data_IF_284678581565
#
_entry.id   IF_284678581565
#
_cell.length_a   1.000
_cell.length_b   1.000
_cell.length_c   1.000
_cell.angle_alpha   90.00
_cell.angle_beta   90.00
_cell.angle_gamma   90.00
#
_symmetry.space_group_name_H-M   'P 1'
#
loop_
_entity.id
_entity.type
_entity.pdbx_description
1 polymer ?
#
# COMPACT_ATOMS: atom_id res chain seq x y z
N UNK A 1 19.40 1.66 6.84
CA UNK A 1 19.59 0.57 6.94
C UNK A 1 21.49 0.28 6.52
N UNK A 2 21.65 0.17 5.03
CA UNK A 2 23.05 0.07 5.08
C UNK A 2 23.36 0.91 3.56
N UNK A 3 25.07 1.61 3.84
CA UNK A 3 25.30 2.40 2.83
C UNK A 3 26.42 1.79 1.80
N UNK A 4 26.31 2.12 0.47
CA UNK A 4 27.03 1.67 -0.55
C UNK A 4 28.75 0.91 -0.11
N UNK A 5 29.23 1.51 0.82
CA UNK A 5 30.51 1.33 1.74
C UNK A 5 30.25 -0.25 1.78
N UNK A 6 29.41 -1.31 2.17
CA UNK A 6 29.06 -2.15 2.19
C UNK A 6 28.61 -3.17 1.33
N UNK A 7 29.41 -3.68 0.57
CA UNK A 7 28.94 -4.18 -0.89
C UNK A 7 29.42 -5.74 -0.95
N UNK A 8 29.68 -6.53 0.34
CA UNK A 8 30.07 -7.88 0.28
C UNK A 8 29.43 -8.41 1.90
N UNK A 9 28.86 -8.98 2.02
CA UNK A 9 28.35 -9.96 3.17
C UNK A 9 29.68 -10.43 3.89
N UNK A 10 30.94 -10.34 4.29
CA UNK A 10 31.80 -9.99 4.73
C UNK A 10 31.34 -8.84 5.79
N UNK A 11 32.09 -7.90 4.62
CA UNK A 11 31.59 -6.61 5.07
C UNK A 11 30.50 -5.99 6.42
N UNK A 12 29.36 -6.59 6.05
CA UNK A 12 28.13 -6.63 6.53
C UNK A 12 28.22 -7.63 7.92
N UNK A 13 28.41 -8.57 8.10
CA UNK A 13 28.51 -9.37 9.35
C UNK A 13 29.69 -8.69 10.04
N UNK A 14 30.69 -8.07 9.84
CA UNK A 14 31.47 -6.99 10.31
C UNK A 14 31.25 -5.89 10.92
N UNK A 15 30.25 -5.52 10.07
CA UNK A 15 29.72 -4.14 10.95
C UNK A 15 28.69 -4.23 11.88
N UNK A 16 27.55 -5.22 11.42
CA UNK A 16 26.70 -5.80 12.07
C UNK A 16 27.41 -6.18 13.67
N UNK A 17 28.67 -7.02 13.70
CA UNK A 17 29.45 -7.33 15.16
C UNK A 17 29.76 -6.13 15.97
N UNK A 18 30.14 -4.71 15.12
CA UNK A 18 30.52 -3.70 16.02
C UNK A 18 29.71 -3.33 16.44
N UNK A 19 28.63 -2.80 15.33
CA UNK A 19 27.65 -2.33 16.06
C UNK A 19 26.87 -2.69 17.16
N UNK A 20 26.38 -4.23 17.26
CA UNK A 20 25.58 -5.05 18.26
C UNK A 20 26.79 -4.29 19.60
N UNK A 21 28.04 -5.12 19.91
CA UNK A 21 29.02 -4.92 20.71
C UNK A 21 28.93 -3.44 20.93
N UNK A 22 29.06 -2.26 19.95
CA UNK A 22 28.86 -0.98 20.71
C UNK A 22 27.18 -0.45 21.31
N UNK A 23 26.34 -0.75 20.82
CA UNK A 23 25.03 -0.96 21.55
C UNK A 23 24.42 -1.20 22.70
N UNK A 24 25.34 -2.64 23.25
CA UNK A 24 25.27 -3.41 24.21
C UNK A 24 25.94 -2.89 24.98
N UNK A 25 26.24 -2.01 25.09
CA UNK A 25 27.36 -0.93 25.74
C UNK A 25 26.57 0.23 26.52
N UNK A 26 25.12 0.42 25.80
CA UNK A 26 24.57 1.34 25.92
C UNK A 26 23.43 1.40 26.55
N UNK A 27 22.93 2.45 27.51
CA UNK A 27 21.46 2.43 28.08
C UNK A 27 20.50 2.40 26.83
N UNK A 28 19.44 1.59 27.67
CA UNK A 28 18.59 0.90 26.47
C UNK A 28 17.92 1.60 25.54
N UNK A 29 17.45 3.54 26.80
CA UNK A 29 16.76 3.99 25.98
C UNK A 29 17.42 4.91 25.36
N UNK A 30 18.99 4.70 25.14
CA UNK A 30 19.69 6.15 24.67
C UNK A 30 19.05 5.85 22.83
N UNK A 31 18.46 6.88 23.05
CA UNK A 31 18.11 7.50 21.32
C UNK A 31 18.63 7.41 20.38
N UNK A 32 18.78 7.09 19.35
CA UNK A 32 19.56 6.72 17.67
C UNK A 32 20.09 7.99 17.43
N UNK A 33 20.12 8.43 17.66
CA UNK A 33 20.52 10.68 17.00
C UNK A 33 21.36 10.41 17.92
N UNK A 34 22.22 9.83 19.07
CA UNK A 34 23.24 10.32 20.18
C UNK A 34 24.29 9.11 19.48
N UNK A 35 23.79 8.33 18.45
CA UNK A 35 25.30 7.51 18.26
C UNK A 35 25.15 7.46 16.95
N UNK A 36 23.74 7.81 15.74
CA UNK A 36 24.03 7.59 14.80
C UNK A 36 25.56 7.94 13.91
N UNK A 37 25.95 8.75 14.52
CA UNK A 37 27.32 9.67 13.88
C UNK A 37 28.10 8.22 13.66
N UNK A 38 28.14 6.89 14.72
CA UNK A 38 28.97 5.53 15.02
C UNK A 38 28.60 5.12 13.71
N UNK A 39 27.25 4.75 14.17
CA UNK A 39 26.58 3.49 12.71
C UNK A 39 26.86 4.26 11.83
N UNK A 40 27.02 4.90 10.74
CA UNK A 40 27.62 5.86 9.73
C UNK A 40 29.10 5.96 9.43
N UNK A 41 30.07 5.70 10.42
CA UNK A 41 31.50 5.39 10.53
C UNK A 41 31.24 3.54 9.84
N UNK A 42 30.77 2.66 10.34
CA UNK A 42 30.25 1.66 9.95
C UNK A 42 29.72 1.46 8.61
N UNK A 43 28.98 2.17 7.94
CA UNK A 43 28.68 2.23 6.60
C UNK A 43 26.76 1.78 7.24
N UNK A 44 26.30 1.92 8.62
CA UNK A 44 24.73 1.98 8.86
C UNK A 44 23.89 3.01 8.65
N UNK A 45 22.62 2.96 7.79
CA UNK A 45 22.07 4.25 7.58
C UNK A 45 20.89 4.29 8.87
N UNK A 46 20.13 5.18 8.80
CA UNK A 46 19.18 5.00 10.00
C UNK A 46 18.05 3.92 9.33
N UNK A 47 16.86 3.78 10.53
CA UNK A 47 15.97 2.66 10.03
C UNK A 47 16.17 1.11 10.84
N UNK A 48 17.17 1.32 11.54
CA UNK A 48 17.51 -0.15 12.47
C UNK A 48 16.71 -0.56 13.79
N UNK A 49 16.13 0.78 14.46
CA UNK A 49 15.58 1.18 15.15
C UNK A 49 15.72 2.95 15.76
N UNK A 50 14.73 3.09 17.09
CA UNK A 50 14.57 4.55 17.45
C UNK A 50 15.58 4.84 18.78
N UNK A 51 15.95 3.56 19.48
CA UNK A 51 16.66 3.39 20.90
C UNK A 51 17.74 2.48 20.50
N UNK A 52 18.77 2.50 21.18
CA UNK A 52 19.66 1.50 21.33
C UNK A 52 19.37 0.06 21.83
N UNK A 53 18.05 -0.05 22.22
CA UNK A 53 17.27 -2.18 22.48
C UNK A 53 16.93 -2.25 21.09
N UNK A 54 15.80 -1.57 20.63
CA UNK A 54 15.64 -1.57 19.49
C UNK A 54 16.40 -1.64 18.36
N UNK A 55 17.68 -1.15 17.90
CA UNK A 55 18.56 -0.80 17.23
C UNK A 55 19.02 -2.67 17.24
N UNK A 56 19.63 -3.13 18.75
CA UNK A 56 20.12 -4.43 19.24
C UNK A 56 19.08 -5.17 18.37
N UNK A 57 18.19 -5.11 18.95
CA UNK A 57 16.98 -6.29 18.26
C UNK A 57 17.24 -6.64 16.91
N UNK A 58 16.99 -5.77 15.95
CA UNK A 58 17.30 -5.98 14.39
C UNK A 58 18.25 -6.31 13.62
N UNK A 59 19.35 -5.83 14.83
CA UNK A 59 21.14 -6.24 14.44
C UNK A 59 21.06 -7.33 14.40
N UNK A 60 20.58 -8.44 15.80
CA UNK A 60 20.40 -9.47 16.20
C UNK A 60 19.65 -10.47 14.94
N UNK A 61 18.62 -9.83 14.79
CA UNK A 61 18.40 -10.60 13.68
C UNK A 61 18.25 -11.29 12.52
N UNK A 62 19.18 -9.98 12.21
CA UNK A 62 19.63 -10.15 11.11
C UNK A 62 21.02 -11.01 10.95
N UNK A 63 21.80 -10.74 12.03
CA UNK A 63 23.08 -11.14 12.41
C UNK A 63 22.74 -12.90 12.32
N UNK A 64 21.87 -13.03 13.17
CA UNK A 64 21.45 -14.69 12.96
C UNK A 64 20.68 -15.43 11.90
N UNK A 65 20.02 -14.50 11.04
CA UNK A 65 20.11 -15.19 9.75
C UNK A 65 21.25 -14.82 8.79
N UNK A 66 22.06 -14.44 9.09
CA UNK A 66 23.03 -14.36 8.00
C UNK A 66 24.07 -15.49 8.94
N UNK A 67 23.96 -16.14 9.89
CA UNK A 67 25.14 -17.14 10.95
C UNK A 67 24.07 -18.73 9.95
N UNK A 68 22.63 -18.14 10.25
CA UNK A 68 21.84 -19.45 10.16
C UNK A 68 20.46 -19.34 9.85
N UNK A 69 19.79 -19.20 8.72
CA UNK A 69 18.78 -18.87 8.04
C UNK A 69 17.83 -19.62 8.67
N UNK A 70 17.08 -18.34 9.38
CA UNK A 70 15.33 -19.76 10.26
C UNK A 70 14.75 -18.96 9.78
N UNK A 71 13.42 -19.29 9.67
CA UNK A 71 12.12 -18.41 9.20
C UNK A 71 11.66 -17.78 10.34
N UNK A 72 12.16 -17.92 11.77
CA UNK A 72 11.74 -17.10 12.79
C UNK A 72 12.15 -15.50 12.91
N UNK A 73 13.31 -15.78 12.49
CA UNK A 73 14.36 -14.52 12.32
C UNK A 73 14.54 -14.04 11.21
N UNK A 74 14.04 -14.77 9.87
CA UNK A 74 13.91 -13.97 8.66
C UNK A 74 12.61 -13.03 8.67
N UNK A 75 11.57 -13.52 9.28
CA UNK A 75 9.96 -12.66 10.01
C UNK A 75 10.37 -11.97 10.96
N UNK A 76 10.86 -11.84 11.83
CA UNK A 76 10.85 -10.78 12.80
C UNK A 76 11.95 -9.53 12.00
N UNK A 77 13.14 -9.84 11.33
CA UNK A 77 14.07 -8.93 10.28
C UNK A 77 13.07 -8.17 9.56
N UNK A 78 12.56 -9.09 8.76
CA UNK A 78 11.42 -8.44 7.42
C UNK A 78 10.04 -7.56 7.87
N UNK A 79 9.54 -8.27 9.22
CA UNK A 79 8.64 -7.10 9.72
C UNK A 79 9.34 -6.08 10.58
N UNK A 80 10.80 -5.43 10.54
CA UNK A 80 11.38 -4.80 10.69
C UNK A 80 11.83 -3.83 9.93
N UNK A 81 12.09 -4.25 8.97
CA UNK A 81 12.23 -3.59 7.64
C UNK A 81 11.83 -2.41 7.23
N UNK A 82 12.21 -0.85 7.08
CA UNK A 82 10.95 0.05 6.55
C UNK A 82 11.06 0.20 5.47
N UNK A 83 10.37 -0.93 4.78
CA UNK A 83 10.22 -0.98 3.65
C UNK A 83 8.74 -0.19 2.75
N UNK A 84 7.65 0.18 3.56
CA UNK A 84 6.83 0.49 2.96
C UNK A 84 6.56 1.40 3.97
N UNK A 85 6.12 2.88 2.98
CA UNK A 85 5.66 4.04 3.50
C UNK A 85 4.12 5.01 2.73
N UNK A 86 4.25 4.80 1.58
CA UNK A 86 3.21 4.93 0.65
C UNK A 86 2.46 3.29 -0.11
N UNK A 87 1.34 3.86 0.23
CA UNK A 87 0.13 2.59 -0.08
C UNK A 87 -0.64 3.00 -1.20
N UNK A 88 -1.20 2.80 -2.34
CA UNK A 88 -2.60 2.52 -3.14
C UNK A 88 -3.32 1.60 -3.36
N UNK A 89 -4.56 1.86 -2.58
CA UNK A 89 -5.75 0.45 -2.50
C UNK A 89 -6.89 0.89 -3.46
N UNK A 90 -7.14 0.15 -4.54
CA UNK A 90 -7.76 0.17 -5.36
C UNK A 90 -9.12 -0.52 -5.27
N UNK A 91 -10.43 0.50 -5.58
CA UNK A 91 -11.97 0.47 -5.37
C UNK A 91 -12.40 1.04 -5.92
N UNK A 92 -12.50 0.57 -7.59
CA UNK A 92 -12.71 1.20 -8.64
C UNK A 92 -14.33 1.19 -8.82
N UNK A 93 -14.73 0.49 -8.52
CA UNK A 93 -16.52 0.45 -8.93
C UNK A 93 -17.17 0.74 -7.92
N UNK A 94 -19.02 1.05 -7.81
CA UNK A 94 -20.04 1.50 -6.68
C UNK A 94 -19.55 3.28 -6.55
N UNK A 95 -20.09 3.50 -5.45
CA UNK A 95 -19.63 5.19 -4.94
C UNK A 95 -18.98 4.99 -3.89
N UNK A 96 -18.12 4.95 -3.52
CA UNK A 96 -16.68 4.60 -3.01
C UNK A 96 -16.59 6.17 -1.95
N UNK A 97 -17.17 6.38 -0.76
CA UNK A 97 -17.47 7.76 -0.06
C UNK A 97 -17.69 7.16 1.64
N UNK A 98 -17.65 8.17 2.57
CA UNK A 98 -17.54 8.04 3.71
C UNK A 98 -19.08 8.40 4.06
N UNK A 99 -20.23 9.27 3.80
CA UNK A 99 -20.78 9.74 3.42
C UNK A 99 -22.59 9.03 2.76
N UNK A 100 -23.34 9.02 3.07
CA UNK A 100 -24.33 8.91 1.90
C UNK A 100 -24.31 7.79 0.90
N UNK A 101 -23.41 6.96 0.74
CA UNK A 101 -23.09 5.91 0.30
C UNK A 101 -23.73 4.64 -0.28
N UNK A 102 -23.84 4.20 1.61
CA UNK A 102 -23.91 2.79 1.73
C UNK A 102 -25.58 2.40 1.36
N UNK A 103 -25.89 1.48 0.92
CA UNK A 103 -26.65 1.23 0.18
C UNK A 103 -26.91 1.26 -1.48
N UNK A 104 -26.37 2.38 -1.88
CA UNK A 104 -26.47 2.60 -3.37
C UNK A 104 -25.61 1.58 -4.16
N UNK A 105 -26.55 1.63 -5.95
CA UNK A 105 -25.62 -0.12 -6.77
C UNK A 105 -24.14 0.30 -5.96
N UNK A 106 -24.08 -1.21 -5.97
CA UNK A 106 -22.22 -1.80 -6.18
C UNK A 106 -21.46 -1.38 -4.97
N UNK A 107 -22.48 -0.81 -4.13
CA UNK A 107 -21.75 0.19 -2.62
C UNK A 107 -22.03 -1.18 -1.24
N UNK A 108 -21.47 -1.51 -1.10
CA UNK A 108 -21.39 -1.69 0.68
C UNK A 108 -19.93 -2.62 1.74
N UNK A 109 -20.62 -3.90 1.88
CA UNK A 109 -18.84 -3.97 2.91
C UNK A 109 -17.75 -3.86 2.73
N UNK A 110 -17.40 -3.63 0.78
CA UNK A 110 -16.29 -3.48 0.90
C UNK A 110 -15.84 -2.17 0.94
N UNK A 111 -16.50 -1.09 0.79
CA UNK A 111 -16.43 0.31 1.42
C UNK A 111 -15.77 0.32 2.58
N UNK A 112 -16.43 -0.40 3.56
CA UNK A 112 -16.50 -0.46 5.13
C UNK A 112 -15.20 -1.03 5.24
N UNK A 113 -14.81 -2.02 4.96
CA UNK A 113 -13.95 -2.87 5.05
C UNK A 113 -12.81 -1.81 4.57
N UNK A 114 -12.80 -1.09 3.40
CA UNK A 114 -11.43 -0.62 2.91
C UNK A 114 -11.37 0.91 3.97
N UNK A 115 -12.14 1.45 4.47
CA UNK A 115 -11.99 2.66 5.47
C UNK A 115 -11.68 2.40 6.56
N UNK A 116 -11.67 1.27 7.44
CA UNK A 116 -11.20 0.46 8.11
C UNK A 116 -10.08 0.14 8.88
N UNK A 117 -9.70 -0.42 7.18
CA UNK A 117 -8.20 -1.04 6.70
C UNK A 117 -7.32 0.20 7.10
N UNK A 118 -7.86 1.17 6.10
CA UNK A 118 -6.88 2.31 6.12
C UNK A 118 -6.69 3.08 7.66
N UNK A 119 -7.32 3.08 8.13
CA UNK A 119 -7.00 3.65 9.77
C UNK A 119 -6.01 2.88 10.25
N UNK A 120 -6.46 1.76 10.65
CA UNK A 120 -5.91 0.78 11.14
C UNK A 120 -4.51 0.83 10.23
N UNK A 121 -4.13 0.39 9.06
CA UNK A 121 -2.93 0.85 8.39
C UNK A 121 -1.96 1.82 8.69
N UNK A 122 -2.80 3.29 8.54
CA UNK A 122 -1.92 4.53 8.88
C UNK A 122 -1.34 4.32 10.26
N UNK A 123 -2.08 3.92 11.54
CA UNK A 123 -1.63 3.68 12.73
C UNK A 123 -0.68 2.91 13.13
N UNK A 124 -0.12 2.02 12.07
CA UNK A 124 0.49 0.88 12.29
C UNK A 124 1.64 1.61 11.21
N UNK A 125 1.69 2.18 10.21
CA UNK A 125 2.30 2.70 9.37
C UNK A 125 3.28 3.51 10.08
N UNK A 126 2.88 4.53 11.48
CA UNK A 126 3.26 5.58 12.28
C UNK A 126 4.41 4.81 12.92
N UNK A 127 3.58 4.11 14.01
CA UNK A 127 4.08 3.17 14.76
C UNK A 127 5.18 2.76 14.42
N UNK A 128 5.42 1.78 13.15
CA UNK A 128 6.33 1.24 12.60
C UNK A 128 7.68 2.25 12.15
N UNK A 129 7.15 3.44 11.31
CA UNK A 129 8.23 4.24 10.72
C UNK A 129 8.97 4.83 12.26
N UNK A 130 8.48 5.02 13.20
CA UNK A 130 8.81 5.82 14.34
C UNK A 130 9.95 4.70 15.51
N UNK A 131 9.08 3.83 15.17
CA UNK A 131 9.92 2.77 15.61
C UNK A 131 11.02 2.52 14.99
N UNK A 132 11.36 2.51 14.20
CA UNK A 132 12.42 2.33 13.25
C UNK A 132 13.65 3.84 13.02
N UNK A 133 13.03 4.94 14.33
CA UNK A 133 14.15 5.96 14.35
C UNK A 133 13.70 6.76 12.97
N UNK A 134 13.12 6.68 11.92
CA UNK A 134 12.72 7.36 11.33
C UNK A 134 11.68 8.49 11.10
N UNK A 135 11.71 9.78 10.23
CA UNK A 135 10.71 11.03 10.43
C UNK A 135 10.01 11.00 8.92
N UNK A 136 9.88 9.79 8.53
CA UNK A 136 8.92 9.87 7.29
C UNK A 136 7.18 9.59 7.28
N UNK A 137 6.57 10.69 6.38
CA UNK A 137 5.09 10.94 6.65
C UNK A 137 4.56 9.91 5.94
N UNK A 138 3.99 8.98 6.62
CA UNK A 138 3.35 7.46 5.65
C UNK A 138 2.27 8.06 4.33
N UNK A 139 1.90 7.71 3.16
CA UNK A 139 1.14 8.61 2.71
C UNK A 139 0.13 7.03 1.97
N UNK A 140 -1.57 7.04 2.28
CA UNK A 140 -2.03 5.98 1.94
C UNK A 140 -3.19 6.64 1.25
N UNK A 141 -3.11 6.38 -0.50
CA UNK A 141 -4.54 7.01 -1.24
C UNK A 141 -5.17 5.85 -1.65
N UNK A 142 -7.06 5.68 -1.54
CA UNK A 142 -7.56 5.16 -1.85
C UNK A 142 -8.24 5.42 -3.17
N UNK A 143 -7.83 4.56 -4.68
CA UNK A 143 -7.97 4.92 -6.03
C UNK A 143 -9.47 4.46 -5.94
N UNK A 144 -10.63 5.33 -6.26
CA UNK A 144 -11.89 4.98 -6.94
C UNK A 144 -12.39 5.74 -8.00
N UNK A 145 -13.67 5.59 -8.80
CA UNK A 145 -13.72 6.49 -9.50
C UNK A 145 -14.41 7.90 -9.49
N UNK A 146 -14.37 8.73 -10.18
CA UNK A 146 -14.67 10.51 -10.01
C UNK A 146 -15.97 9.60 -10.84
N UNK A 147 -17.20 10.26 -10.19
CA UNK A 147 -18.87 10.40 -10.41
C UNK A 147 -19.19 12.12 -11.02
N UNK A 148 -19.02 12.43 -11.48
CA UNK A 148 -19.39 13.75 -11.78
C UNK A 148 -20.94 13.87 -11.25
N UNK A 149 -21.89 13.33 -12.04
CA UNK A 149 -23.47 13.23 -11.59
C UNK A 149 -23.63 12.60 -10.24
N UNK A 150 -22.95 12.11 -9.31
CA UNK A 150 -23.32 11.96 -8.23
C UNK A 150 -24.07 12.53 -7.33
N UNK A 151 -24.87 13.16 -7.52
CA UNK A 151 -25.67 14.30 -6.29
C UNK A 151 -25.75 13.69 -5.37
N UNK A 152 -25.55 14.68 -3.90
CA UNK A 152 -25.97 14.18 -2.64
C UNK A 152 -24.69 13.47 -1.62
N UNK A 153 -23.63 12.79 -2.63
CA UNK A 153 -21.95 12.52 -2.21
C UNK A 153 -21.05 13.12 -2.02
N UNK A 154 -20.10 13.03 -2.35
CA UNK A 154 -18.84 13.58 -2.18
C UNK A 154 -18.16 12.64 -3.37
N UNK A 155 -18.63 11.61 -4.35
CA UNK A 155 -18.09 10.88 -5.30
C UNK A 155 -17.61 11.63 -6.49
N UNK A 156 -17.98 13.00 -6.62
CA UNK A 156 -17.86 13.94 -7.43
C UNK A 156 -16.31 14.94 -7.24
N UNK A 157 -15.42 14.37 -5.70
CA UNK A 157 -14.64 15.57 -5.10
C UNK A 157 -13.57 14.60 -5.84
N UNK A 158 -12.48 15.41 -5.62
CA UNK A 158 -11.55 14.76 -6.46
C UNK A 158 -10.55 14.23 -5.46
N UNK A 159 -10.44 15.11 -4.44
CA UNK A 159 -9.74 13.98 -3.31
C UNK A 159 -10.03 14.64 -1.96
N UNK A 160 -10.40 13.76 -1.11
CA UNK A 160 -11.27 13.82 0.41
C UNK A 160 -10.08 13.08 1.00
N UNK A 161 -10.05 13.76 1.78
CA UNK A 161 -9.49 13.02 3.18
C UNK A 161 -9.92 12.12 4.25
N UNK A 162 -9.78 10.74 4.23
CA UNK A 162 -9.97 9.75 4.98
C UNK A 162 -10.52 10.33 6.62
N UNK A 163 -11.76 10.22 7.40
CA UNK A 163 -12.00 10.33 8.84
C UNK A 163 -11.12 10.01 9.66
N UNK A 164 -10.88 9.98 10.24
CA UNK A 164 -10.16 9.59 11.62
C UNK A 164 -8.34 9.35 11.59
N UNK A 165 -8.25 9.80 9.74
CA UNK A 165 -6.55 10.10 9.85
C UNK A 165 -6.03 10.73 9.28
N UNK A 166 -4.82 11.05 9.56
CA UNK A 166 -3.76 12.40 9.13
C UNK A 166 -3.29 12.00 7.66
N UNK A 167 -3.16 11.05 7.28
CA UNK A 167 -2.61 11.11 5.77
C UNK A 167 -2.81 10.37 4.85
N UNK A 168 -3.99 9.75 5.18
CA UNK A 168 -4.89 9.38 4.20
C UNK A 168 -5.78 9.62 3.06
N UNK A 169 -6.07 9.54 1.63
CA UNK A 169 -6.82 10.23 1.02
C UNK A 169 -7.77 9.22 0.25
N UNK A 170 -8.37 9.60 -0.30
CA UNK A 170 -9.51 8.83 -1.37
C UNK A 170 -9.12 10.11 -2.23
N UNK A 171 -9.07 9.18 -3.43
CA UNK A 171 -8.23 9.86 -4.84
C UNK A 171 -8.85 9.37 -5.71
N UNK A 172 -10.15 10.56 -6.48
CA UNK A 172 -11.10 9.52 -7.72
C UNK A 172 -10.08 10.51 -8.92
N UNK A 173 -10.78 9.47 -9.90
CA UNK A 173 -9.87 9.61 -11.00
C UNK A 173 -11.12 9.05 -11.76
N UNK A 174 -11.88 10.00 -12.63
CA UNK A 174 -12.93 9.65 -13.87
C UNK A 174 -12.14 8.61 -14.87
N UNK A 175 -13.78 8.01 -15.18
CA UNK A 175 -13.24 6.86 -16.61
C UNK A 175 -14.08 8.09 -17.83
N UNK A 176 -13.63 8.15 -18.99
CA UNK A 176 -13.67 8.38 -20.01
C UNK A 176 -13.86 8.29 -21.32
N UNK A 177 -14.42 8.72 -21.82
CA UNK A 177 -15.24 8.13 -23.28
C UNK A 177 -14.88 8.00 -24.60
N UNK A 178 -14.35 7.92 -25.56
CA UNK A 178 -14.08 7.28 -26.69
C UNK A 178 -12.85 8.78 -27.13
N UNK A 179 -13.75 9.63 -26.79
CA UNK A 179 -13.92 11.77 -27.38
C UNK A 179 -13.45 12.24 -26.06
N UNK A 180 -12.49 11.35 -25.39
CA UNK A 180 -11.99 12.16 -23.97
C UNK A 180 -12.58 12.70 -23.33
N UNK A 181 -13.49 12.67 -23.32
CA UNK A 181 -14.52 13.37 -21.97
C UNK A 181 -14.63 12.79 -20.55
N UNK A 182 -14.96 13.35 -20.03
CA UNK A 182 -15.59 12.70 -18.73
C UNK A 182 -16.30 12.05 -18.22
N UNK A 183 -16.60 10.37 -18.36
CA UNK A 183 -18.11 9.67 -18.03
C UNK A 183 -18.51 10.21 -17.12
N UNK A 184 -19.45 10.67 -16.64
CA UNK A 184 -20.38 11.63 -15.96
C UNK A 184 -21.34 10.65 -15.19
N UNK A 185 -22.21 9.52 -15.44
CA UNK A 185 -22.97 9.09 -14.80
C UNK A 185 -22.19 7.62 -14.55
N UNK A 186 -22.90 6.63 -13.28
CA UNK A 186 -22.37 5.59 -12.73
C UNK A 186 -22.19 4.80 -13.81
N UNK A 187 -21.96 3.53 -13.33
CA UNK A 187 -21.78 2.34 -14.09
C UNK A 187 -21.54 1.04 -13.32
N UNK A 188 -22.42 0.45 -13.85
CA UNK A 188 -22.48 -0.97 -13.18
C UNK A 188 -20.64 -2.01 -13.25
N UNK A 189 -20.78 -2.41 -11.90
CA UNK A 189 -18.97 -3.23 -12.28
C UNK A 189 -19.24 -4.14 -13.03
N UNK A 190 -20.26 -4.62 -13.74
CA UNK A 190 -20.24 -5.03 -14.93
C UNK A 190 -19.89 -4.98 -16.04
N UNK A 191 -19.95 -3.68 -16.56
CA UNK A 191 -19.76 -2.49 -17.93
C UNK A 191 -18.79 -2.15 -17.13
N UNK A 192 -17.46 -2.18 -16.74
CA UNK A 192 -16.86 -0.99 -16.36
C UNK A 192 -15.38 -1.39 -17.14
N UNK A 193 -15.27 -2.53 -17.33
CA UNK A 193 -14.18 -3.39 -18.00
C UNK A 193 -13.60 -2.50 -19.18
N UNK A 194 -13.93 -2.08 -20.30
CA UNK A 194 -13.82 -1.23 -21.52
C UNK A 194 -13.08 0.28 -20.73
N UNK A 195 -13.03 0.37 -19.77
CA UNK A 195 -12.51 2.15 -19.50
C UNK A 195 -11.24 1.43 -18.39
N UNK A 196 -11.28 0.29 -18.25
CA UNK A 196 -10.32 -0.08 -16.80
C UNK A 196 -8.68 0.48 -17.17
N UNK A 197 -8.23 0.09 -18.80
CA UNK A 197 -7.04 -0.25 -18.77
C UNK A 197 -6.14 1.66 -19.35
N UNK A 198 -7.35 2.22 -19.59
CA UNK A 198 -6.92 4.18 -19.88
C UNK A 198 -7.50 4.42 -18.34
N UNK A 199 -8.15 3.98 -17.60
CA UNK A 199 -8.12 4.52 -16.36
C UNK A 199 -7.25 3.94 -15.21
N UNK A 200 -6.34 3.11 -15.74
CA UNK A 200 -4.98 2.59 -14.65
C UNK A 200 -3.82 3.40 -15.20
N UNK A 201 -3.78 4.52 -16.76
CA UNK A 201 -2.94 4.93 -16.90
C UNK A 201 -3.19 6.22 -16.80
N UNK A 202 -4.21 7.18 -16.62
CA UNK A 202 -4.47 8.18 -16.16
C UNK A 202 -4.41 8.18 -14.42
N UNK A 203 -4.46 6.71 -13.68
CA UNK A 203 -4.88 7.12 -12.20
C UNK A 203 -3.06 7.33 -12.04
N UNK A 204 -1.95 6.27 -12.45
CA UNK A 204 -1.02 6.10 -12.71
C UNK A 204 -0.36 7.74 -12.43
N UNK A 205 -0.22 8.18 -13.87
CA UNK A 205 0.12 10.11 -13.48
C UNK A 205 -0.35 10.55 -12.68
N UNK A 206 -1.53 10.45 -11.55
CA UNK A 206 -1.99 11.55 -10.71
C UNK A 206 -1.16 10.82 -9.21
N UNK A 207 -1.09 9.10 -9.46
CA UNK A 207 -0.68 8.52 -8.24
C UNK A 207 0.93 9.10 -8.23
N UNK A 208 1.84 8.96 -9.09
CA UNK A 208 3.00 9.88 -9.13
C UNK A 208 3.40 10.87 -8.84
N UNK A 209 2.38 11.78 -9.27
CA UNK A 209 2.23 13.43 -8.97
C UNK A 209 1.94 13.39 -7.46
N UNK A 210 0.99 13.07 -6.84
CA UNK A 210 0.93 13.50 -5.10
C UNK A 210 1.81 12.49 -4.32
N UNK A 211 2.28 11.45 -4.52
CA UNK A 211 3.13 10.49 -4.20
C UNK A 211 4.72 11.07 -4.43
N UNK A 212 4.94 12.18 -5.42
CA UNK A 212 6.30 12.57 -5.29
C UNK A 212 7.14 11.23 -5.96
N UNK A 213 6.72 10.23 -6.54
CA UNK A 213 7.57 8.86 -6.53
C UNK A 213 6.19 8.06 -6.54
N UNK A 214 6.90 6.60 -7.15
CA UNK A 214 5.97 5.69 -7.12
C UNK A 214 5.81 5.11 -5.82
N UNK A 215 4.68 4.05 -5.34
CA UNK A 215 4.18 3.56 -4.16
C UNK A 215 5.18 2.52 -3.71
N UNK A 216 5.13 2.05 -2.50
CA UNK A 216 5.81 1.01 -1.89
C UNK A 216 5.09 -0.28 -1.80
N UNK A 217 3.82 0.22 -2.08
CA UNK A 217 2.48 -1.05 -2.27
C UNK A 217 1.55 -0.71 -2.85
N UNK A 218 0.68 -1.70 -3.43
CA UNK A 218 -0.95 -1.60 -4.31
C UNK A 218 -1.34 -2.68 -3.42
N UNK A 219 -2.34 -2.26 -3.84
CA UNK A 219 -3.62 -3.15 -2.69
C UNK A 219 -4.95 -3.09 -3.90
N UNK A 220 -4.99 -4.20 -4.87
CA UNK A 220 -6.06 -4.29 -5.63
C UNK A 220 -7.97 -4.92 -4.62
N UNK A 221 -8.33 -4.60 -4.81
CA UNK A 221 -9.93 -5.03 -4.34
C UNK A 221 -11.10 -5.66 -5.54
N UNK A 222 -11.81 -6.32 -5.20
CA UNK A 222 -12.38 -6.72 -6.30
C UNK A 222 -11.71 -7.13 -7.89
N UNK A 223 -12.54 -7.34 -8.92
CA UNK A 223 -12.21 -7.61 -10.22
C UNK A 223 -11.38 -7.01 -10.91
N UNK A 224 -12.23 -5.38 -10.96
CA UNK A 224 -11.80 -4.59 -11.58
C UNK A 224 -10.47 -3.38 -11.05
N UNK A 225 -10.35 -3.57 -9.35
CA UNK A 225 -9.39 -2.92 -8.42
C UNK A 225 -7.95 -4.17 -8.78
N UNK A 226 -8.28 -5.43 -9.03
CA UNK A 226 -6.96 -6.07 -9.07
C UNK A 226 -6.66 -6.18 -10.39
N UNK A 227 -7.52 -5.83 -11.25
CA UNK A 227 -6.67 -5.80 -12.51
C UNK A 227 -5.90 -4.48 -12.91
N UNK A 228 -6.54 -3.38 -12.38
CA UNK A 228 -5.82 -1.88 -12.28
C UNK A 228 -4.77 -1.86 -11.14
N UNK A 229 -4.73 -2.93 -10.69
CA UNK A 229 -3.21 -2.84 -9.30
C UNK A 229 -2.18 -3.72 -9.83
N UNK A 230 -2.51 -4.72 -10.90
CA UNK A 230 -1.60 -5.58 -11.57
C UNK A 230 -1.44 -4.76 -12.91
N UNK A 231 -1.66 -4.16 -13.36
CA UNK A 231 -1.63 -3.12 -14.54
C UNK A 231 -0.25 -2.51 -13.84
N UNK A 232 -0.55 -1.85 -13.15
CA UNK A 232 0.00 -0.37 -12.41
C UNK A 232 1.33 -1.18 -11.45
N UNK A 233 1.48 -2.38 -10.92
CA UNK A 233 2.15 -2.81 -10.33
C UNK A 233 3.37 -3.43 -11.15
N UNK A 234 2.93 -4.14 -12.25
CA UNK A 234 3.79 -4.86 -13.68
C UNK A 234 4.16 -3.09 -14.31
N UNK A 235 3.87 -1.54 -14.38
CA UNK A 235 4.64 -0.61 -14.94
C UNK A 235 5.77 -0.37 -13.86
N UNK A 236 5.33 -0.46 -12.61
CA UNK A 236 5.75 0.46 -11.66
C UNK A 236 7.16 -0.32 -11.09
N UNK A 237 7.01 -1.32 -10.96
CA UNK A 237 8.09 -2.67 -10.10
C UNK A 237 7.80 -2.52 -8.82
N UNK A 238 6.24 -2.36 -8.64
CA UNK A 238 5.90 -2.14 -7.16
C UNK A 238 5.09 -3.73 -6.33
N UNK A 239 5.45 -3.94 -5.34
CA UNK A 239 4.41 -4.87 -4.04
C UNK A 239 2.83 -4.83 -4.20
N UNK A 240 2.15 -5.96 -4.87
CA UNK A 240 1.07 -6.05 -4.96
C UNK A 240 0.75 -6.82 -3.87
N UNK A 241 -0.64 -6.72 -3.36
CA UNK A 241 -1.61 -7.58 -2.79
C UNK A 241 -2.77 -7.59 -3.46
N UNK A 242 -3.69 -8.19 -2.94
CA UNK A 242 -4.94 -8.61 -4.18
C UNK A 242 -5.97 -9.00 -2.94
N UNK A 243 -7.21 -8.27 -2.95
CA UNK A 243 -8.56 -9.10 -1.83
C UNK A 243 -9.54 -9.20 -2.92
N UNK A 244 -10.18 -10.08 -2.78
CA UNK A 244 -11.22 -10.89 -3.96
C UNK A 244 -12.41 -10.01 -3.48
N UNK A 245 -12.89 -10.00 -1.95
CA UNK A 245 -14.21 -9.80 -1.30
C UNK A 245 -15.15 -10.87 -1.86
N UNK A 246 -15.33 -10.87 -3.31
CA UNK A 246 -16.34 -11.99 -3.70
C UNK A 246 -15.32 -12.79 -5.00
N UNK A 247 -15.56 -13.75 -5.46
CA UNK A 247 -15.94 -14.22 -6.79
C UNK A 247 -17.03 -15.03 -7.19
N UNK A 248 -17.31 -13.81 -8.52
CA UNK A 248 -18.96 -14.34 -8.84
C UNK A 248 -18.85 -15.76 -9.60
N UNK A 249 -17.60 -16.31 -10.07
CA UNK A 249 -17.89 -17.68 -10.54
C UNK A 249 -18.64 -18.91 -9.68
N UNK A 250 -18.43 -18.30 -8.32
CA UNK A 250 -19.26 -19.37 -6.77
C UNK A 250 -20.68 -18.73 -6.39
N UNK A 251 -20.77 -17.61 -7.34
CA UNK A 251 -22.74 -16.98 -7.16
C UNK A 251 -23.13 -16.95 -7.99
N UNK A 252 -22.81 -17.48 -9.11
CA UNK A 252 -23.18 -17.99 -10.36
C UNK A 252 -23.42 -19.11 -10.90
N UNK A 253 -24.23 -20.01 -10.58
CA UNK A 253 -23.98 -21.48 -11.09
C UNK A 253 -24.08 -21.81 -12.34
N UNK A 254 -23.15 -22.54 -12.89
CA UNK A 254 -22.34 -22.88 -14.10
C UNK A 254 -22.24 -22.07 -14.69
N UNK A 255 -21.82 -20.73 -14.30
CA UNK A 255 -21.05 -19.19 -14.71
C UNK A 255 -20.29 -19.45 -16.04
N UNK A 256 -19.17 -20.54 -15.68
CA UNK A 256 -17.73 -20.54 -16.37
C UNK A 256 -18.93 -21.13 -17.61
N UNK A 257 -19.13 -22.27 -17.44
CA UNK A 257 -19.95 -23.49 -18.38
C UNK A 257 -20.64 -22.90 -19.93
N UNK A 258 -21.51 -21.81 -18.89
CA UNK A 258 -22.65 -20.90 -19.38
C UNK A 258 -22.14 -19.60 -20.06
N UNK A 259 -21.02 -18.96 -19.53
CA UNK A 259 -21.24 -17.62 -19.73
C UNK A 259 -21.20 -17.08 -20.75
N UNK A 260 -21.27 -17.47 -22.25
CA UNK A 260 -22.14 -17.25 -23.52
C UNK A 260 -23.77 -16.76 -23.46
N UNK A 261 -24.36 -17.39 -22.74
CA UNK A 261 -25.56 -17.11 -22.32
C UNK A 261 -25.88 -15.87 -21.09
N UNK A 262 -25.08 -15.90 -20.30
CA UNK A 262 -25.05 -15.06 -19.08
C UNK A 262 -23.93 -13.26 -19.38
N UNK A 263 -23.17 -13.61 -20.84
CA UNK A 263 -22.28 -12.37 -21.02
C UNK A 263 -23.26 -10.86 -21.30
N UNK A 264 -24.38 -11.37 -21.92
CA UNK A 264 -24.92 -10.00 -22.69
C UNK A 264 -25.63 -8.95 -21.16
N UNK A 265 -25.67 -9.87 -20.13
CA UNK A 265 -25.78 -9.22 -18.58
C UNK A 265 -24.79 -8.93 -17.58
N UNK A 266 -23.91 -9.96 -17.60
CA UNK A 266 -22.67 -9.75 -16.27
C UNK A 266 -21.53 -10.11 -17.13
N UNK A 267 -21.26 -10.38 -18.22
CA UNK A 267 -19.78 -10.03 -19.00
C UNK A 267 -18.91 -10.55 -18.36
N UNK A 268 -19.08 -12.37 -18.16
CA UNK A 268 -17.54 -13.05 -17.39
C UNK A 268 -17.11 -13.20 -18.59
#
# INVERSE_FOLDING_TARGET
MISDTIDTADKLQTALLLAEVFVAGLEKSTPYQNFEQKFQEWGLEKGWGDTAETCRETLNFLSEVLQAPDPINMEKFFSRVPSVFSIVIFSIHGYFGQEKVLGLPDTGGQVVYILDQVRALEEELLQRIKRQGLNVTPKILVLTRLIPDAKGTKCNVELEPVEHTKHSSILRVPFKTDDGKDLRQWVSRFDIYPYLERYAQDSSVKILDILEGKPDMVIGNYTDGNLVASLLSSKLGVTQGTIAHALEKTKYDDSDVKWREMDHKYHF
#
